data_IF_050346749473
#
_entry.id   IF_050346749473
#
_cell.length_a   1.000
_cell.length_b   1.000
_cell.length_c   1.000
_cell.angle_alpha   90.00
_cell.angle_beta   90.00
_cell.angle_gamma   90.00
#
_symmetry.space_group_name_H-M   'P 1'
#
loop_
_entity.id
_entity.type
_entity.pdbx_description
1 polymer ?
#
# COMPACT_ATOMS: atom_id res chain seq x y z
N UNK A 1 47.28 37.86 26.17
CA UNK A 1 47.03 37.69 25.38
C UNK A 1 46.05 37.00 24.97
N UNK A 2 44.68 37.35 24.23
CA UNK A 2 43.53 36.94 24.11
C UNK A 2 43.66 36.07 23.03
N UNK A 3 43.00 34.87 22.68
CA UNK A 3 42.73 34.09 21.19
C UNK A 3 41.40 33.41 21.26
N UNK A 4 40.29 34.39 20.93
CA UNK A 4 39.25 33.72 20.33
C UNK A 4 38.65 32.23 19.73
N UNK A 5 37.84 32.03 20.53
CA UNK A 5 37.04 30.94 20.33
C UNK A 5 36.03 31.62 18.98
N UNK A 6 35.95 30.45 18.01
CA UNK A 6 35.14 30.79 17.03
C UNK A 6 34.47 29.91 16.88
N UNK A 7 33.21 30.09 17.31
CA UNK A 7 32.00 28.77 17.42
C UNK A 7 31.47 28.96 15.48
N UNK A 8 31.76 27.70 14.95
CA UNK A 8 31.43 27.41 13.86
C UNK A 8 30.21 26.82 13.83
N UNK A 9 28.82 27.97 13.92
CA UNK A 9 27.51 27.82 13.55
C UNK A 9 27.54 26.93 12.82
N UNK A 10 26.70 24.90 13.34
CA UNK A 10 26.37 24.41 12.16
C UNK A 10 24.81 25.02 11.52
N UNK A 11 24.87 24.50 10.15
CA UNK A 11 24.50 24.97 8.97
C UNK A 11 22.90 24.29 9.47
N UNK A 12 21.95 24.67 10.26
CA UNK A 12 20.80 23.96 10.49
C UNK A 12 20.12 24.09 8.99
N UNK A 13 20.12 22.65 8.28
CA UNK A 13 19.24 22.65 7.03
C UNK A 13 17.73 23.12 7.15
N UNK A 14 17.19 24.01 6.80
CA UNK A 14 15.33 24.29 7.09
C UNK A 14 14.69 23.03 6.83
N UNK A 15 14.33 22.53 7.98
CA UNK A 15 13.05 21.30 7.25
C UNK A 15 12.52 21.57 6.37
N UNK A 16 12.20 20.58 5.56
CA UNK A 16 11.59 21.19 3.97
C UNK A 16 10.29 20.51 5.09
N UNK A 17 8.88 21.07 5.22
CA UNK A 17 7.51 21.20 5.94
C UNK A 17 7.28 20.22 4.77
N UNK A 18 6.83 18.89 5.26
CA UNK A 18 6.27 17.62 4.60
C UNK A 18 5.11 18.27 4.24
N UNK A 19 4.84 18.59 2.40
CA UNK A 19 3.67 18.59 1.69
C UNK A 19 2.62 17.65 2.10
N UNK A 20 1.60 18.56 3.83
CA UNK A 20 0.61 17.37 3.64
C UNK A 20 -0.17 17.33 2.52
N UNK A 21 -0.43 16.26 2.10
CA UNK A 21 -1.35 16.01 1.21
C UNK A 21 -2.56 15.65 1.69
N UNK A 22 -3.93 16.47 0.50
CA UNK A 22 -5.24 16.75 1.10
C UNK A 22 -5.66 15.07 0.99
N UNK A 23 -6.45 15.10 2.36
CA UNK A 23 -7.28 14.02 2.35
C UNK A 23 -8.40 13.43 1.72
N UNK A 24 -8.47 11.77 1.18
CA UNK A 24 -8.75 11.65 -0.05
C UNK A 24 -10.52 11.53 0.54
N UNK A 25 -11.25 11.62 0.04
CA UNK A 25 -12.81 11.34 -0.04
C UNK A 25 -13.57 10.27 -0.94
N UNK A 26 -12.74 9.86 -1.29
CA UNK A 26 -12.97 8.18 -2.34
C UNK A 26 -12.08 8.18 -3.48
N UNK A 27 -12.56 7.28 -3.63
CA UNK A 27 -11.37 6.51 -5.03
C UNK A 27 -12.06 6.68 -6.37
N UNK A 28 -11.93 6.47 -8.03
CA UNK A 28 -12.36 6.12 -9.12
C UNK A 28 -12.08 4.52 -9.29
N UNK A 29 -12.82 3.85 -9.94
CA UNK A 29 -12.72 2.29 -10.16
C UNK A 29 -11.53 1.98 -10.43
N UNK A 30 -11.29 0.97 -9.70
CA UNK A 30 -9.85 0.14 -10.66
C UNK A 30 -8.51 1.02 -9.90
N UNK A 31 -8.34 2.11 -8.86
CA UNK A 31 -7.35 2.57 -8.01
C UNK A 31 -7.42 1.74 -6.64
N UNK A 32 -6.34 1.43 -6.05
CA UNK A 32 -6.27 0.61 -5.11
C UNK A 32 -6.63 1.74 -3.54
N UNK A 33 -7.45 1.15 -2.71
CA UNK A 33 -7.98 2.38 -2.22
C UNK A 33 -8.03 2.09 -0.76
N UNK A 34 -7.59 1.24 0.07
CA UNK A 34 -7.58 0.37 1.32
C UNK A 34 -6.86 -0.58 1.69
N UNK A 35 -6.12 -1.16 2.58
CA UNK A 35 -5.63 -2.07 3.03
C UNK A 35 -5.92 -2.70 4.78
N UNK A 36 -5.88 -3.67 4.95
CA UNK A 36 -6.11 -4.48 6.26
C UNK A 36 -5.21 -5.35 6.36
N UNK A 37 -5.26 -6.07 7.52
CA UNK A 37 -3.76 -7.08 7.98
C UNK A 37 -4.92 -7.69 8.80
N UNK A 38 -5.05 -9.23 8.06
CA UNK A 38 -5.90 -10.07 8.85
C UNK A 38 -4.77 -11.27 9.64
N UNK A 39 -5.35 -11.06 11.14
CA UNK A 39 -4.13 -11.43 12.09
C UNK A 39 -4.74 -12.69 12.72
N UNK A 40 -3.90 -13.41 12.82
CA UNK A 40 -4.66 -14.69 14.27
C UNK A 40 -5.18 -14.30 15.34
N UNK A 41 -4.22 -13.15 16.27
CA UNK A 41 -4.57 -12.20 17.31
C UNK A 41 -4.38 -11.09 17.21
N UNK A 42 -5.74 -10.06 16.68
CA UNK A 42 -5.53 -9.13 16.07
C UNK A 42 -4.64 -8.10 17.31
N UNK A 43 -5.91 -8.42 18.53
CA UNK A 43 -5.00 -7.38 19.48
C UNK A 43 -3.61 -7.70 20.14
N UNK A 44 -2.73 -8.65 20.13
CA UNK A 44 -1.75 -8.75 19.66
C UNK A 44 -1.06 -7.97 18.90
N UNK A 45 -1.42 -7.91 17.56
CA UNK A 45 -0.52 -7.02 16.84
C UNK A 45 -0.98 -5.44 16.83
N UNK A 46 -1.96 -5.02 17.61
CA UNK A 46 -2.22 -3.23 17.96
C UNK A 46 -0.39 -2.62 18.47
N UNK A 47 0.14 -3.26 19.37
CA UNK A 47 1.13 -2.25 19.95
C UNK A 47 2.05 -2.39 19.36
N UNK A 48 2.14 -2.91 17.92
CA UNK A 48 3.70 -3.12 17.00
C UNK A 48 3.37 -2.50 16.23
N UNK A 49 1.73 -2.17 15.43
CA UNK A 49 1.64 -0.92 14.48
C UNK A 49 1.75 0.33 15.29
N UNK A 50 1.07 0.20 16.45
CA UNK A 50 1.00 1.52 17.24
C UNK A 50 2.76 2.32 17.43
N UNK A 51 3.58 1.60 17.86
CA UNK A 51 5.08 1.68 17.88
C UNK A 51 5.57 2.36 16.49
N UNK A 52 5.22 1.27 14.87
CA UNK A 52 6.38 1.23 14.42
C UNK A 52 5.76 2.51 13.98
N UNK A 53 4.75 2.43 13.45
CA UNK A 53 3.56 3.80 12.50
C UNK A 53 2.67 4.87 13.48
N UNK A 54 2.79 4.92 14.65
CA UNK A 54 1.94 5.81 15.50
C UNK A 54 0.62 5.77 15.54
N UNK A 55 -0.15 4.61 15.59
CA UNK A 55 -1.47 4.49 14.62
C UNK A 55 -2.51 4.65 15.81
N UNK A 56 -3.11 5.20 16.07
CA UNK A 56 -4.48 5.34 16.89
C UNK A 56 -5.48 4.20 16.39
N UNK A 57 -6.45 3.27 17.44
CA UNK A 57 -7.46 2.11 16.86
C UNK A 57 -8.36 2.23 17.72
N UNK A 58 -9.84 1.79 16.83
CA UNK A 58 -10.81 2.16 17.07
C UNK A 58 -11.58 0.52 16.57
N UNK A 59 -12.49 -0.11 17.41
CA UNK A 59 -12.54 -1.21 17.19
C UNK A 59 -13.98 -1.08 16.57
N UNK A 60 -14.22 -1.40 15.36
CA UNK A 60 -15.43 -1.02 14.22
C UNK A 60 -16.34 -1.98 14.84
N UNK A 61 -16.39 -3.88 15.90
CA UNK A 61 -17.15 -4.45 15.20
C UNK A 61 -18.16 -3.86 16.52
N UNK A 62 -19.47 -4.71 16.35
CA UNK A 62 -20.27 -4.57 17.35
C UNK A 62 -20.13 -5.40 18.65
N UNK A 63 -20.29 -4.49 19.71
CA UNK A 63 -20.12 -5.66 21.27
C UNK A 63 -20.57 -7.47 21.10
N UNK A 64 -19.81 -8.03 21.39
CA UNK A 64 -20.16 -9.25 20.94
C UNK A 64 -19.88 -9.95 19.80
N UNK A 65 -19.67 -9.51 18.61
CA UNK A 65 -18.76 -10.12 17.67
C UNK A 65 -17.98 -10.86 17.79
N UNK A 66 -17.41 -11.91 17.21
CA UNK A 66 -16.72 -13.20 16.95
C UNK A 66 -15.65 -12.76 17.09
N UNK A 67 -14.93 -11.81 15.92
CA UNK A 67 -13.88 -11.24 15.55
C UNK A 67 -13.84 -9.31 15.91
N UNK A 68 -13.00 -9.39 15.66
CA UNK A 68 -12.36 -7.66 15.91
C UNK A 68 -11.71 -7.17 14.61
N UNK A 69 -12.13 -5.36 14.46
CA UNK A 69 -11.52 -4.58 13.05
C UNK A 69 -11.08 -4.17 13.76
N UNK A 70 -9.85 -3.36 13.88
CA UNK A 70 -9.42 -1.99 14.50
C UNK A 70 -8.94 -1.51 13.05
N UNK A 71 -10.17 -0.14 13.28
CA UNK A 71 -9.44 1.09 12.17
C UNK A 71 -8.42 1.85 13.03
N UNK A 72 -7.16 1.45 11.80
CA UNK A 72 -5.86 2.16 11.98
C UNK A 72 -6.05 3.93 11.41
N UNK A 73 -6.06 4.85 12.64
CA UNK A 73 -6.20 6.29 12.43
C UNK A 73 -4.60 6.90 12.54
N UNK A 74 -4.98 8.13 11.86
CA UNK A 74 -3.57 8.71 11.88
C UNK A 74 -4.33 10.33 11.11
N UNK A 75 -3.62 11.07 12.39
CA UNK A 75 -4.42 12.92 12.69
C UNK A 75 -5.89 12.88 11.98
N UNK A 76 -6.66 11.95 12.85
CA UNK A 76 -8.06 11.71 12.34
C UNK A 76 -8.70 11.08 11.42
N UNK A 77 -8.12 10.83 10.39
CA UNK A 77 -8.29 10.05 9.10
C UNK A 77 -7.67 8.52 8.84
N UNK A 78 -8.45 7.73 8.07
CA UNK A 78 -8.43 6.11 8.37
C UNK A 78 -6.82 5.72 7.62
N UNK A 79 -6.23 5.07 7.87
CA UNK A 79 -5.17 4.81 6.76
C UNK A 79 -5.29 3.37 6.74
N UNK A 80 -5.54 2.61 7.81
CA UNK A 80 -5.43 1.06 7.08
C UNK A 80 -6.61 0.25 8.91
N UNK A 81 -6.18 -1.36 8.46
CA UNK A 81 -7.55 -1.92 9.38
C UNK A 81 -6.62 -3.48 9.44
N UNK A 82 -6.38 -3.80 11.17
CA UNK A 82 -5.69 -4.77 11.79
C UNK A 82 -7.31 -5.68 12.22
N UNK A 83 -7.70 -6.54 11.28
CA UNK A 83 -9.00 -7.62 11.79
C UNK A 83 -8.56 -9.02 12.01
N UNK A 84 -9.38 -9.74 12.87
CA UNK A 84 -9.21 -10.99 12.70
C UNK A 84 -9.40 -11.91 11.48
N UNK A 85 -8.17 -13.14 11.71
CA UNK A 85 -8.30 -13.92 10.21
C UNK A 85 -10.18 -14.28 10.28
N UNK A 86 -10.36 -14.69 8.98
CA UNK A 86 -11.84 -15.06 8.54
C UNK A 86 -11.81 -16.82 9.12
N UNK A 87 -12.77 -17.52 10.05
CA UNK A 87 -13.21 -18.60 9.96
C UNK A 87 -13.12 -19.44 9.04
N UNK A 88 -11.76 -20.53 9.11
CA UNK A 88 -11.10 -21.52 8.41
C UNK A 88 -10.02 -20.99 7.25
N UNK A 89 -9.86 -19.39 7.41
CA UNK A 89 -9.01 -18.42 6.89
C UNK A 89 -6.88 -19.24 7.11
N UNK A 90 -6.39 -18.63 6.20
CA UNK A 90 -4.64 -18.45 6.88
C UNK A 90 -4.35 -18.24 8.21
N UNK A 91 -3.68 -19.13 8.46
CA UNK A 91 -2.67 -19.74 10.30
C UNK A 91 -2.03 -18.25 10.15
N UNK A 92 -1.46 -17.43 9.32
CA UNK A 92 -0.84 -16.79 9.49
C UNK A 92 -1.54 -15.34 9.16
N UNK A 93 -0.55 -14.53 9.13
CA UNK A 93 -0.97 -13.12 9.55
C UNK A 93 -0.43 -12.66 7.58
N UNK A 94 -1.59 -11.81 6.88
CA UNK A 94 -1.62 -11.91 5.71
C UNK A 94 -1.70 -10.28 5.84
N UNK A 95 -1.10 -9.50 4.83
CA UNK A 95 -2.01 -7.70 4.07
C UNK A 95 -2.58 -8.55 3.16
N UNK A 96 -4.31 -7.72 2.91
CA UNK A 96 -4.95 -7.47 1.95
C UNK A 96 -5.23 -6.03 1.05
N UNK A 97 -4.88 -6.28 0.10
CA UNK A 97 -5.14 -5.32 -1.16
C UNK A 97 -6.68 -4.68 -1.60
N UNK A 98 -7.05 -4.23 -1.55
CA UNK A 98 -8.80 -3.75 -1.93
C UNK A 98 -8.66 -3.00 -3.09
N UNK A 99 -9.30 -3.18 -4.27
CA UNK A 99 -9.54 -2.37 -5.35
C UNK A 99 -10.75 -1.90 -5.29
N UNK A 100 -11.11 -0.60 -5.31
CA UNK A 100 -12.65 0.12 -5.67
C UNK A 100 -12.83 -0.29 -7.11
N UNK A 101 -14.47 -0.56 -7.09
CA UNK A 101 -14.74 -0.64 -8.25
C UNK A 101 -16.46 -0.52 -7.72
N UNK A 102 -17.01 -0.22 -9.19
CA UNK A 102 -18.62 0.27 -9.18
C UNK A 102 -19.28 -0.88 -8.68
N UNK A 103 -19.09 -2.09 -9.14
CA UNK A 103 -20.08 -3.15 -8.43
C UNK A 103 -18.96 -4.44 -8.72
N UNK A 104 -19.23 -4.76 -7.29
CA UNK A 104 -17.65 -6.01 -6.45
C UNK A 104 -18.89 -7.25 -7.75
N UNK A 105 -20.31 -7.48 -7.90
CA UNK A 105 -20.63 -8.46 -8.54
C UNK A 105 -20.52 -8.74 -10.05
N UNK A 106 -20.51 -7.53 -10.76
CA UNK A 106 -20.05 -7.59 -12.03
C UNK A 106 -18.47 -7.33 -12.02
N UNK A 107 -17.69 -6.95 -11.22
CA UNK A 107 -16.54 -7.48 -11.42
C UNK A 107 -15.81 -8.54 -10.96
N UNK A 108 -16.34 -9.37 -10.17
CA UNK A 108 -16.20 -10.88 -9.69
C UNK A 108 -16.82 -11.94 -10.85
N UNK A 109 -17.33 -11.54 -11.23
CA UNK A 109 -18.26 -11.98 -12.75
C UNK A 109 -17.19 -11.79 -14.09
N UNK A 110 -16.47 -10.57 -13.75
CA UNK A 110 -15.42 -10.29 -15.07
C UNK A 110 -14.35 -10.82 -15.07
N UNK A 111 -13.92 -11.17 -13.37
CA UNK A 111 -12.84 -11.87 -12.89
C UNK A 111 -12.97 -12.97 -13.68
N UNK A 112 -13.99 -13.81 -13.47
CA UNK A 112 -14.08 -15.82 -13.72
C UNK A 112 -13.74 -15.84 -15.28
N UNK A 113 -14.52 -14.91 -15.67
CA UNK A 113 -14.37 -14.88 -17.24
C UNK A 113 -12.75 -14.70 -18.12
N UNK A 114 -12.16 -13.85 -16.85
CA UNK A 114 -10.09 -13.13 -17.65
C UNK A 114 -9.76 -14.77 -16.60
N UNK A 115 -10.16 -15.79 -16.01
CA UNK A 115 -9.15 -16.77 -15.92
C UNK A 115 -8.81 -16.63 -14.30
N UNK A 116 -9.11 -15.47 -13.80
CA UNK A 116 -9.35 -15.49 -12.01
C UNK A 116 -10.24 -16.41 -11.46
N UNK A 117 -9.87 -16.51 -9.63
CA UNK A 117 -10.56 -17.64 -9.04
C UNK A 117 -12.15 -16.29 -7.96
N UNK A 118 -13.13 -16.72 -8.04
CA UNK A 118 -13.68 -16.06 -7.04
C UNK A 118 -13.75 -16.99 -5.77
N UNK A 119 -13.02 -15.98 -5.03
CA UNK A 119 -12.64 -17.11 -3.34
C UNK A 119 -13.63 -16.89 -2.27
N UNK A 120 -13.86 -15.75 -2.30
CA UNK A 120 -15.52 -15.21 -1.38
C UNK A 120 -16.04 -14.23 -2.19
N UNK A 121 -18.03 -15.14 -3.02
CA UNK A 121 -18.24 -14.42 -3.17
C UNK A 121 -19.29 -12.54 -2.97
N UNK A 122 -19.29 -12.18 -3.51
CA UNK A 122 -19.98 -10.69 -3.11
C UNK A 122 -20.70 -10.87 -1.97
N UNK A 123 -20.84 -9.78 -0.60
CA UNK A 123 -21.00 -9.87 0.22
C UNK A 123 -21.04 -8.43 1.00
N UNK A 124 -22.05 -8.19 1.98
CA UNK A 124 -21.87 -6.94 2.26
C UNK A 124 -21.75 -6.94 3.56
N UNK A 125 -20.44 -5.60 3.90
CA UNK A 125 -20.12 -5.49 4.66
C UNK A 125 -20.94 -4.47 5.62
N UNK A 126 -21.65 -5.06 6.15
CA UNK A 126 -22.54 -3.91 7.16
C UNK A 126 -22.96 -2.94 6.00
N UNK A 127 -23.26 -1.82 6.76
CA UNK A 127 -23.40 -0.65 5.87
C UNK A 127 -21.99 -0.07 4.90
N UNK A 128 -20.71 -0.61 5.69
CA UNK A 128 -19.86 0.24 4.81
C UNK A 128 -19.69 -0.20 3.46
N UNK A 129 -19.73 -1.24 3.22
CA UNK A 129 -19.78 -1.05 1.27
C UNK A 129 -19.80 -2.82 1.01
N UNK A 130 -19.60 -3.22 0.13
CA UNK A 130 -19.56 -4.54 -0.71
C UNK A 130 -17.91 -5.30 -1.33
N UNK A 131 -18.16 -6.26 -0.88
CA UNK A 131 -16.40 -6.77 -1.02
C UNK A 131 -16.71 -7.88 -1.43
N UNK A 132 -15.63 -8.66 -2.27
CA UNK A 132 -15.46 -10.17 -2.76
C UNK A 132 -13.83 -10.33 -2.77
N UNK A 133 -13.49 -11.50 -2.40
CA UNK A 133 -12.34 -11.72 -3.09
C UNK A 133 -11.90 -12.90 -3.83
N UNK A 134 -10.82 -12.46 -4.47
CA UNK A 134 -10.55 -12.67 -5.67
C UNK A 134 -8.62 -13.21 -5.86
N UNK A 135 -8.55 -14.21 -6.59
CA UNK A 135 -7.17 -14.97 -6.63
C UNK A 135 -7.32 -14.33 -8.23
N UNK A 136 -5.85 -13.27 -9.23
CA UNK A 136 -5.96 -13.66 -10.35
C UNK A 136 -5.30 -15.01 -10.95
N UNK A 137 -5.13 -15.24 -12.01
CA UNK A 137 -4.80 -16.85 -12.76
C UNK A 137 -3.54 -17.49 -12.29
N UNK A 138 -2.47 -16.40 -11.39
CA UNK A 138 -1.36 -16.93 -10.31
C UNK A 138 -1.76 -17.08 -9.47
N UNK A 139 -2.57 -16.54 -8.71
CA UNK A 139 -3.45 -16.68 -6.93
C UNK A 139 -2.93 -15.84 -6.24
N UNK A 140 -2.52 -14.75 -6.79
CA UNK A 140 -2.21 -13.23 -6.01
C UNK A 140 -3.49 -13.23 -6.00
N UNK A 141 -3.88 -13.28 -4.24
CA UNK A 141 -5.03 -12.77 -3.55
C UNK A 141 -5.82 -11.11 -3.96
N UNK A 142 -6.38 -10.87 -3.83
CA UNK A 142 -7.37 -9.37 -3.45
C UNK A 142 -8.72 -9.14 -3.52
N UNK A 143 -9.09 -8.07 -2.92
CA UNK A 143 -9.66 -7.49 -2.82
C UNK A 143 -10.94 -6.64 -3.69
N UNK A 144 -12.26 -6.71 -4.41
CA UNK A 144 -12.92 -5.94 -5.02
C UNK A 144 -14.09 -4.81 -3.33
N UNK A 145 -13.78 -3.78 -3.91
CA UNK A 145 -14.61 -2.80 -2.74
C UNK A 145 -15.43 -1.80 -3.71
N UNK A 146 -16.82 -2.25 -3.40
CA UNK A 146 -17.93 -1.52 -3.42
C UNK A 146 -18.24 -0.47 -2.42
N UNK A 147 -17.85 0.92 -2.40
CA UNK A 147 -18.05 1.46 -1.04
C UNK A 147 -19.33 2.02 -0.77
N UNK A 148 -19.42 1.95 0.17
CA UNK A 148 -20.88 2.81 0.92
C UNK A 148 -20.14 4.18 1.96
N UNK A 149 -20.24 3.53 3.33
CA UNK A 149 -20.13 4.56 4.31
C UNK A 149 -18.21 4.73 4.39
N UNK A 150 -18.17 3.21 4.15
CA UNK A 150 -16.20 3.53 4.33
C UNK A 150 -15.60 3.60 2.75
N UNK A 151 -15.08 4.65 2.90
CA UNK A 151 -14.78 5.34 1.44
C UNK A 151 -12.69 5.21 1.16
N UNK A 152 -12.61 3.99 1.75
CA UNK A 152 -11.14 3.72 1.83
C UNK A 152 -9.97 4.28 2.30
N UNK A 153 -9.05 4.71 2.43
CA UNK A 153 -7.67 5.08 3.28
C UNK A 153 -8.18 6.85 2.64
N UNK A 154 -8.14 7.64 4.15
CA UNK A 154 -8.20 8.93 4.42
C UNK A 154 -6.93 9.87 3.99
N UNK A 155 -5.84 8.92 4.73
CA UNK A 155 -4.55 9.37 4.82
C UNK A 155 -3.54 8.47 3.73
N UNK A 156 -3.23 8.98 2.84
CA UNK A 156 -2.00 8.30 1.77
C UNK A 156 -0.48 8.79 1.87
N UNK A 157 0.44 8.69 1.47
CA UNK A 157 1.54 9.25 0.75
C UNK A 157 2.60 9.77 2.10
N UNK A 158 1.85 9.60 3.30
CA UNK A 158 2.69 10.27 4.25
C UNK A 158 2.84 9.14 5.13
N UNK A 159 3.76 9.36 6.32
CA UNK A 159 4.45 8.46 7.38
C UNK A 159 3.17 7.52 7.90
N UNK A 160 3.45 6.56 7.98
CA UNK A 160 2.82 5.19 8.71
C UNK A 160 0.92 5.49 7.49
N UNK A 161 1.35 5.96 6.69
CA UNK A 161 -0.02 5.84 5.26
C UNK A 161 0.06 5.05 4.49
N UNK A 162 -0.60 4.34 3.40
CA UNK A 162 -0.47 3.42 2.81
C UNK A 162 0.02 4.83 1.73
N UNK A 163 1.32 4.37 0.90
CA UNK A 163 1.79 4.64 -0.22
C UNK A 163 2.05 3.70 -1.50
N UNK A 164 2.26 2.42 -1.75
CA UNK A 164 1.77 1.69 -2.70
C UNK A 164 1.39 0.64 -2.27
N UNK A 165 0.67 -0.08 -3.71
CA UNK A 165 0.52 -1.44 -3.34
C UNK A 165 1.33 -2.40 -4.38
N UNK A 166 1.55 -3.50 -4.80
CA UNK A 166 2.75 -4.32 -5.59
C UNK A 166 1.97 -5.13 -5.92
N UNK A 167 1.80 -5.87 -7.65
CA UNK A 167 1.99 -7.30 -7.59
C UNK A 167 3.12 -7.55 -7.79
N UNK A 168 3.58 -8.54 -7.68
CA UNK A 168 4.76 -9.75 -7.44
C UNK A 168 4.44 -10.70 -8.05
N UNK A 169 4.60 -10.87 -9.74
CA UNK A 169 4.54 -12.10 -10.39
C UNK A 169 5.49 -12.94 -10.99
N UNK A 170 5.10 -13.93 -11.66
CA UNK A 170 5.61 -14.81 -12.76
C UNK A 170 5.66 -14.15 -14.16
N UNK A 171 4.37 -14.33 -13.73
CA UNK A 171 3.95 -13.39 -15.87
C UNK A 171 3.17 -12.61 -16.00
N UNK A 172 4.06 -11.72 -15.94
CA UNK A 172 3.69 -9.80 -16.13
C UNK A 172 2.42 -10.07 -17.22
N UNK A 173 2.49 -10.92 -18.72
CA UNK A 173 1.95 -10.35 -19.80
C UNK A 173 0.40 -11.45 -19.48
N UNK A 174 0.73 -12.15 -18.82
CA UNK A 174 -0.55 -13.18 -18.16
C UNK A 174 -1.30 -11.83 -17.32
N UNK A 175 -0.86 -11.56 -16.20
CA UNK A 175 -1.23 -10.17 -15.10
C UNK A 175 -2.04 -9.06 -16.06
N UNK A 176 -0.70 -8.77 -16.82
CA UNK A 176 -1.75 -7.57 -17.84
C UNK A 176 -3.11 -8.12 -18.99
N UNK A 177 -2.65 -9.04 -19.26
CA UNK A 177 -4.06 -9.54 -19.96
C UNK A 177 -5.66 -9.40 -18.73
N UNK A 178 -5.19 -10.13 -17.47
CA UNK A 178 -6.08 -9.84 -16.56
C UNK A 178 -6.57 -8.83 -15.95
N UNK A 179 -5.10 -7.61 -15.19
CA UNK A 179 -6.13 -6.67 -14.77
C UNK A 179 -6.14 -5.39 -16.21
N UNK A 180 -5.94 -5.52 -17.19
CA UNK A 180 -6.34 -4.73 -18.03
C UNK A 180 -7.43 -5.10 -18.44
N UNK A 181 -8.36 -6.34 -18.64
CA UNK A 181 -9.58 -6.45 -18.59
C UNK A 181 -10.80 -6.23 -17.34
N UNK A 182 -10.11 -5.84 -16.29
CA UNK A 182 -10.76 -6.05 -14.88
C UNK A 182 -10.88 -4.47 -14.45
N UNK A 183 -9.78 -3.34 -15.14
CA UNK A 183 -9.93 -2.44 -14.72
C UNK A 183 -8.98 -1.44 -16.02
N UNK A 184 -9.04 -2.26 -16.97
CA UNK A 184 -8.73 -0.69 -18.16
C UNK A 184 -7.02 -0.56 -17.45
N UNK A 185 -6.35 -1.13 -16.46
CA UNK A 185 -4.95 -0.95 -16.53
C UNK A 185 -3.74 -1.59 -17.57
N UNK A 186 -2.47 -0.52 -17.93
CA UNK A 186 -1.74 -0.59 -18.65
C UNK A 186 -0.33 -0.81 -18.28
N UNK A 187 -0.05 -1.75 -18.83
CA UNK A 187 1.96 -1.76 -17.86
C UNK A 187 2.76 -0.16 -18.39
N UNK A 188 2.81 0.36 -17.91
CA UNK A 188 4.36 0.92 -18.32
C UNK A 188 5.55 0.77 -17.73
N UNK A 189 6.54 0.36 -18.88
CA UNK A 189 7.64 0.66 -18.56
C UNK A 189 8.26 1.57 -18.58
N UNK A 190 9.03 1.59 -17.31
CA UNK A 190 9.76 3.00 -16.65
C UNK A 190 11.17 2.37 -16.43
N UNK A 191 12.11 3.53 -16.28
CA UNK A 191 13.86 2.94 -16.17
C UNK A 191 14.12 2.60 -14.83
N UNK A 192 13.28 2.44 -13.69
CA UNK A 192 13.27 1.82 -12.52
C UNK A 192 12.29 0.82 -12.40
N UNK A 193 11.82 0.05 -13.38
CA UNK A 193 10.64 -1.57 -13.43
C UNK A 193 9.70 -1.32 -13.79
N UNK A 194 8.40 -2.14 -14.12
CA UNK A 194 7.37 -1.96 -14.61
C UNK A 194 5.89 -1.65 -13.68
N UNK A 195 5.05 -0.60 -14.23
CA UNK A 195 3.97 -0.13 -13.29
C UNK A 195 2.85 -0.21 -13.78
N UNK A 196 1.78 -0.84 -13.00
CA UNK A 196 0.33 -0.32 -13.49
C UNK A 196 0.36 1.17 -13.65
N UNK A 197 -0.59 1.68 -14.42
CA UNK A 197 -1.15 2.63 -14.62
C UNK A 197 -3.09 2.50 -15.47
N UNK A 198 -3.68 3.28 -14.95
CA UNK A 198 -4.94 4.15 -15.02
C UNK A 198 -4.54 5.09 -15.72
N UNK A 199 -5.44 4.98 -16.81
CA UNK A 199 -5.17 5.98 -18.06
C UNK A 199 -6.36 6.90 -17.44
N UNK A 200 -6.09 8.16 -17.44
CA UNK A 200 -6.88 9.46 -17.01
C UNK A 200 -6.97 9.54 -15.48
N UNK A 201 -6.01 8.60 -14.18
CA UNK A 201 -6.41 8.48 -13.01
C UNK A 201 -5.55 10.03 -13.13
N UNK A 202 -4.37 10.05 -13.52
CA UNK A 202 -3.75 11.88 -13.61
C UNK A 202 -4.77 13.43 -13.86
N UNK A 203 -5.65 12.75 -14.26
CA UNK A 203 -6.82 13.86 -14.70
C UNK A 203 -7.62 14.08 -13.23
N UNK A 204 -8.22 13.46 -12.74
CA UNK A 204 -8.73 13.02 -11.49
C UNK A 204 -7.89 13.82 -10.43
N UNK A 205 -6.78 13.59 -10.40
CA UNK A 205 -5.48 13.50 -9.04
C UNK A 205 -5.45 15.08 -9.36
N UNK A 206 -5.04 15.62 -10.74
CA UNK A 206 -5.07 17.06 -10.95
C UNK A 206 -6.41 17.93 -10.29
N UNK A 207 -7.71 17.29 -10.64
CA UNK A 207 -8.39 18.04 -10.15
C UNK A 207 -8.92 18.30 -9.11
N UNK A 208 -8.46 16.83 -8.11
CA UNK A 208 -8.53 16.95 -6.16
C UNK A 208 -6.79 17.82 -6.13
N UNK A 209 -6.33 17.48 -6.87
CA UNK A 209 -5.02 18.70 -6.12
C UNK A 209 -4.38 19.46 -7.23
N UNK A 210 -4.97 20.73 -7.63
CA UNK A 210 -4.11 21.61 -8.55
C UNK A 210 -3.01 21.73 -8.62
N UNK A 211 -2.06 21.38 -10.04
CA UNK A 211 -0.60 21.74 -10.04
C UNK A 211 0.03 20.79 -9.67
N UNK A 212 -0.36 19.46 -9.05
CA UNK A 212 0.28 18.28 -9.01
C UNK A 212 0.91 17.86 -10.10
N UNK A 213 0.52 18.42 -11.18
CA UNK A 213 1.18 17.97 -12.74
C UNK A 213 2.85 18.98 -12.96
N UNK A 214 2.42 19.91 -12.31
CA UNK A 214 3.61 21.00 -12.06
C UNK A 214 4.26 20.69 -11.10
N UNK A 215 4.27 19.75 -10.13
CA UNK A 215 4.68 19.38 -9.12
C UNK A 215 5.64 18.15 -9.19
N UNK A 216 4.83 17.43 -10.04
CA UNK A 216 6.05 16.18 -10.80
C UNK A 216 6.46 16.33 -11.71
N UNK A 217 6.47 17.34 -12.85
CA UNK A 217 7.41 18.11 -13.36
C UNK A 217 8.84 18.34 -13.19
N UNK A 218 8.55 19.52 -11.77
CA UNK A 218 9.72 19.70 -11.18
C UNK A 218 10.48 18.66 -10.63
N UNK A 219 10.05 17.45 -9.71
CA UNK A 219 10.59 16.61 -9.26
C UNK A 219 11.12 15.61 -10.41
N UNK A 220 11.18 15.50 -11.89
CA UNK A 220 11.64 15.17 -12.97
C UNK A 220 10.75 13.61 -13.01
N UNK A 221 9.70 13.69 -12.25
CA UNK A 221 9.09 12.44 -12.20
C UNK A 221 9.10 11.42 -13.80
N UNK A 222 8.92 10.11 -14.08
CA UNK A 222 9.10 10.00 -15.64
C UNK A 222 7.39 10.14 -16.13
N UNK A 223 8.06 10.41 -17.68
CA UNK A 223 6.30 10.42 -18.36
C UNK A 223 5.44 9.48 -18.07
N UNK A 224 3.99 9.85 -17.80
CA UNK A 224 3.10 9.10 -17.62
C UNK A 224 2.85 7.95 -16.25
N UNK A 225 3.93 8.93 -15.18
CA UNK A 225 4.22 8.24 -13.42
C UNK A 225 2.69 9.27 -12.65
N UNK A 226 2.11 9.82 -13.42
CA UNK A 226 0.98 10.54 -12.93
C UNK A 226 -0.70 9.43 -12.80
N UNK A 227 -0.54 8.79 -13.88
CA UNK A 227 -1.36 7.73 -13.95
C UNK A 227 -1.23 5.98 -13.31
N UNK A 228 -0.29 6.30 -12.44
CA UNK A 228 0.28 4.67 -11.51
C UNK A 228 -0.34 4.52 -10.54
N UNK A 229 -0.72 3.74 -10.44
CA UNK A 229 -1.48 3.20 -9.22
C UNK A 229 -1.13 1.65 -8.69
N UNK A 230 -0.69 1.28 -8.95
CA UNK A 230 0.58 -0.22 -8.31
C UNK A 230 1.63 -0.34 -9.11
N UNK A 231 2.83 -0.95 -7.99
CA UNK A 231 3.74 -1.72 -8.75
C UNK A 231 4.00 -3.15 -9.40
N UNK A 232 4.33 -3.29 -9.93
CA UNK A 232 4.93 -4.77 -10.87
C UNK A 232 5.96 -5.13 -11.13
N UNK A 233 6.85 -5.88 -9.88
CA UNK A 233 7.94 -6.52 -9.23
C UNK A 233 7.87 -8.10 -10.10
N UNK A 234 8.35 -8.79 -10.85
CA UNK A 234 8.66 -9.96 -11.43
C UNK A 234 9.68 -10.66 -10.84
N UNK A 235 8.76 -11.43 -10.70
CA UNK A 235 9.60 -13.10 -9.67
C UNK A 235 10.91 -13.31 -10.92
N UNK A 236 12.37 -13.63 -9.57
CA UNK A 236 13.29 -14.23 -10.07
C UNK A 236 13.08 -15.21 -10.89
N UNK A 237 14.05 -15.59 -12.20
CA UNK A 237 13.55 -16.51 -13.00
C UNK A 237 14.14 -17.90 -12.31
N UNK A 238 13.57 -18.67 -12.30
CA UNK A 238 13.46 -20.38 -11.57
C UNK A 238 13.24 -19.71 -10.00
N UNK A 239 12.83 -19.09 -9.21
CA UNK A 239 12.23 -18.78 -7.99
C UNK A 239 11.10 -19.59 -8.45
N UNK A 240 10.75 -20.67 -7.68
CA UNK A 240 9.38 -21.90 -7.78
C UNK A 240 8.59 -21.94 -6.48
N UNK A 241 9.29 -21.06 -5.27
CA UNK A 241 8.88 -21.36 -3.99
C UNK A 241 7.92 -19.95 -3.27
N UNK A 242 8.11 -18.95 -3.85
CA UNK A 242 7.77 -17.38 -3.62
C UNK A 242 6.24 -17.71 -4.43
N UNK A 243 4.99 -17.49 -3.59
CA UNK A 243 3.86 -17.26 -4.24
C UNK A 243 3.52 -16.35 -5.26
N UNK A 244 3.04 -15.94 -6.31
CA UNK A 244 2.19 -14.28 -6.85
C UNK A 244 1.54 -13.90 -5.83
N UNK A 245 1.62 -13.21 -5.18
CA UNK A 245 0.81 -12.20 -4.23
C UNK A 245 0.80 -10.67 -4.77
N UNK A 246 -0.08 -10.32 -3.39
CA UNK A 246 -0.39 -8.42 -3.58
C UNK A 246 1.14 -7.94 -2.00
N UNK A 247 1.66 -7.13 -2.78
CA UNK A 247 2.64 -6.58 -0.83
C UNK A 247 1.73 -5.01 -0.98
N UNK A 248 2.17 -4.58 0.03
CA UNK A 248 1.59 -3.71 0.89
C UNK A 248 2.63 -2.68 1.28
N UNK A 249 3.47 -1.13 0.85
CA UNK A 249 4.04 -0.24 1.29
C UNK A 249 3.24 0.83 1.74
N UNK A 250 4.08 1.28 3.26
CA UNK A 250 3.39 2.12 3.78
C UNK A 250 4.65 3.42 3.36
N UNK A 251 4.47 4.43 3.66
CA UNK A 251 5.21 5.45 3.12
C UNK A 251 6.31 5.88 4.99
N UNK A 252 7.29 6.02 4.80
CA UNK A 252 8.07 6.84 6.22
C UNK A 252 8.72 7.43 6.11
N UNK A 253 9.09 8.56 6.98
CA UNK A 253 10.08 9.45 6.78
C UNK A 253 11.79 8.82 6.84
N UNK A 254 11.81 7.53 7.77
CA UNK A 254 13.62 7.33 7.42
C UNK A 254 13.24 5.85 7.91
N UNK A 255 13.94 4.86 6.74
CA UNK A 255 13.45 3.60 6.32
C UNK A 255 14.30 2.87 7.67
N UNK A 256 15.60 3.23 7.84
CA UNK A 256 16.65 2.29 8.65
C UNK A 256 16.24 2.70 10.04
N UNK A 257 15.32 4.02 10.65
CA UNK A 257 14.54 3.96 12.14
C UNK A 257 13.25 3.08 11.86
N UNK A 258 12.68 2.72 10.99
CA UNK A 258 11.24 2.27 10.40
C UNK A 258 11.72 0.55 11.09
N UNK A 259 12.98 -0.15 10.17
CA UNK A 259 13.58 -1.25 10.52
C UNK A 259 14.08 -1.21 11.80
N UNK A 260 14.72 -0.44 12.54
CA UNK A 260 15.52 -0.53 14.18
C UNK A 260 13.79 -0.69 14.88
N UNK A 261 12.80 -0.01 14.55
CA UNK A 261 11.67 -0.13 15.37
C UNK A 261 10.84 -1.26 15.37
N UNK A 262 10.51 -1.83 14.04
CA UNK A 262 10.22 -3.31 13.69
C UNK A 262 11.03 -4.29 14.63
N UNK A 263 12.39 -4.06 14.34
CA UNK A 263 13.46 -5.21 15.31
C UNK A 263 12.58 -5.30 16.47
N UNK A 264 12.52 -3.84 17.66
CA UNK A 264 12.80 -3.66 18.86
C UNK A 264 11.28 -3.54 19.56
N UNK A 265 10.24 -4.18 18.33
CA UNK A 265 9.01 -4.22 18.87
C UNK A 265 8.73 -5.94 18.19
N UNK A 266 9.73 -6.54 18.07
CA UNK A 266 9.11 -8.23 17.87
C UNK A 266 9.09 -8.52 16.62
N UNK A 267 8.80 -7.68 15.66
CA UNK A 267 9.17 -8.16 14.22
C UNK A 267 10.61 -8.42 13.29
N UNK A 268 10.37 -8.50 12.28
CA UNK A 268 11.63 -9.52 11.63
C UNK A 268 12.12 -8.60 10.79
N UNK A 269 12.90 -8.06 10.38
CA UNK A 269 13.83 -7.52 9.34
C UNK A 269 14.21 -8.24 8.62
N UNK A 270 12.92 -8.59 7.08
CA UNK A 270 13.35 -9.83 6.26
C UNK A 270 14.37 -9.29 4.67
N UNK A 271 14.71 -7.42 4.65
CA UNK A 271 15.55 -7.12 3.40
C UNK A 271 15.60 -5.97 4.10
N UNK A 272 16.39 -5.39 3.86
CA UNK A 272 16.87 -4.19 3.71
C UNK A 272 17.77 -3.51 5.22
N UNK A 273 17.51 -2.13 5.44
CA UNK A 273 17.69 -1.22 4.51
C UNK A 273 18.18 -0.86 3.69
N UNK A 274 17.87 -0.67 2.11
CA UNK A 274 18.29 -0.77 0.57
C UNK A 274 17.48 0.49 -0.42
N UNK A 275 18.68 0.79 -0.68
CA UNK A 275 18.40 1.98 -2.05
C UNK A 275 17.53 1.55 -2.97
N UNK A 276 16.37 1.89 -3.59
CA UNK A 276 15.79 1.95 -4.75
C UNK A 276 15.56 2.89 -5.38
N UNK A 277 15.49 3.00 -6.76
CA UNK A 277 14.86 4.20 -7.36
C UNK A 277 13.83 4.93 -6.95
N UNK A 278 14.53 6.21 -6.27
CA UNK A 278 13.51 7.40 -5.73
C UNK A 278 12.95 6.76 -4.06
N UNK A 279 13.44 6.12 -3.46
CA UNK A 279 13.40 5.40 -2.50
C UNK A 279 14.81 4.70 -1.67
N UNK A 280 14.10 4.61 -0.21
CA UNK A 280 15.01 3.50 0.54
C UNK A 280 14.05 2.89 1.56
N UNK A 281 14.04 1.73 1.33
CA UNK A 281 12.92 0.62 1.45
C UNK A 281 13.39 -0.28 2.39
N UNK A 282 13.00 -1.19 3.66
CA UNK A 282 12.94 -1.95 4.09
C UNK A 282 11.77 -3.39 4.63
N UNK A 283 12.02 -4.23 4.06
CA UNK A 283 11.09 -5.57 4.19
C UNK A 283 11.04 -6.02 5.44
N UNK A 284 9.82 -5.55 6.08
CA UNK A 284 9.37 -6.40 7.52
C UNK A 284 8.42 -7.22 7.64
N UNK A 285 8.99 -7.97 8.31
CA UNK A 285 7.69 -9.08 9.39
C UNK A 285 7.07 -8.51 10.70
N UNK A 286 5.38 -8.43 10.55
CA UNK A 286 5.03 -8.11 11.88
C UNK A 286 5.41 -9.48 13.05
N UNK A 287 5.28 -9.57 14.06
CA UNK A 287 5.19 -10.57 15.31
C UNK A 287 4.33 -11.95 14.97
N UNK A 288 3.15 -11.73 13.84
CA UNK A 288 2.53 -12.78 13.48
C UNK A 288 2.59 -13.09 12.41
N UNK A 289 3.37 -12.65 11.37
CA UNK A 289 3.76 -12.93 9.87
C UNK A 289 3.33 -12.37 8.81
N UNK A 290 2.75 -11.44 8.78
CA UNK A 290 2.68 -10.61 7.86
C UNK A 290 3.18 -9.68 7.46
N UNK A 291 4.02 -9.46 6.07
CA UNK A 291 4.96 -8.82 5.75
C UNK A 291 4.06 -7.16 4.88
N UNK A 292 5.41 -6.26 4.71
CA UNK A 292 5.36 -5.18 4.44
C UNK A 292 6.27 -4.74 4.22
N UNK A 293 6.43 -3.47 3.20
CA UNK A 293 7.60 -2.67 2.82
C UNK A 293 7.28 -1.45 3.77
N UNK A 294 8.00 -0.68 4.27
CA UNK A 294 8.53 0.77 4.37
C UNK A 294 8.82 1.21 3.48
N UNK A 295 8.56 2.34 3.20
CA UNK A 295 9.61 3.35 2.06
C UNK A 295 9.21 4.48 2.10
N UNK A 296 10.92 5.07 2.41
CA UNK A 296 11.19 6.56 2.57
C UNK A 296 11.37 7.39 1.01
N UNK A 297 11.41 8.10 0.73
CA UNK A 297 11.03 8.87 -0.12
C UNK A 297 12.90 9.35 -0.30
N UNK A 298 13.27 9.57 -1.68
CA UNK A 298 14.60 9.74 -1.17
C UNK A 298 15.33 10.46 -3.10
N UNK A 299 14.94 11.43 -2.75
CA UNK A 299 14.98 12.07 -3.96
C UNK A 299 16.25 12.14 -4.80
N UNK A 300 17.52 11.80 -4.05
CA UNK A 300 18.87 11.69 -4.52
C UNK A 300 18.98 9.95 -5.22
N UNK A 301 18.16 9.35 -5.40
CA UNK A 301 17.96 8.00 -5.97
C UNK A 301 17.13 7.88 -7.37
N UNK A 302 16.80 9.08 -7.56
CA UNK A 302 16.34 9.17 -9.22
C UNK A 302 17.30 8.32 -9.64
N UNK A 303 18.42 8.21 -10.11
CA UNK A 303 18.97 8.12 -11.09
C UNK A 303 19.07 6.29 -10.89
N UNK A 304 18.94 5.61 -9.77
CA UNK A 304 19.22 4.25 -9.59
C UNK A 304 18.29 3.89 -10.94
N UNK A 305 18.81 2.61 -11.56
CA UNK A 305 18.08 0.93 -11.77
C UNK A 305 17.59 0.13 -10.92
N UNK A 306 16.56 -0.23 -11.36
CA UNK A 306 16.07 -1.22 -10.87
C UNK A 306 16.53 -2.43 -11.02
#
# INVERSE_FOLDING_TARGET
>A
MTRLWSHDAGKICPGRKATIMPERDGYIPGVPCWVDTSQPDPNAALPFYRGLFGWEFEDAMPEGSEGRYFMARQRGGDVAAVGSNPPGGPQQAVWNTYIWVDSADATAAKAREAGGTVVSEPFDVMDAGRMAVITDPEGAAFCLWEARSHRGARVVNEHGALNFNGLVTRDPERAKAFYGVLFGWRLLELPAGAMWALPGYGDHLEEGTPGLRKMMEQMKAPEGFIDVVAAVTPLAPGDSQTPAHWSVTFGVDDADTAAAKAHALGGEVVAGPFDAPWSRMTVIKDPQGATLIASQFVSENSDLTA
#
